data_IF_436940184632
#
_entry.id   IF_436940184632
#
_cell.length_a   1.000
_cell.length_b   1.000
_cell.length_c   1.000
_cell.angle_alpha   90.00
_cell.angle_beta   90.00
_cell.angle_gamma   90.00
#
_symmetry.space_group_name_H-M   'P 1'
#
loop_
_entity.id
_entity.type
_entity.pdbx_description
1 polymer ?
#
# COMPACT_ATOMS: atom_id res chain seq x y z
N UNK A 1 -29.82 0.09 30.93
CA UNK A 1 -28.17 0.21 30.95
C UNK A 1 -27.07 0.27 29.85
N UNK A 2 -27.08 1.07 29.46
CA UNK A 2 -25.98 1.51 28.14
C UNK A 2 -25.07 1.05 28.63
N UNK A 3 -24.21 0.08 27.96
CA UNK A 3 -23.11 -0.57 28.30
C UNK A 3 -22.29 0.60 27.18
N UNK A 4 -21.17 1.32 27.38
CA UNK A 4 -20.82 2.47 26.87
C UNK A 4 -19.10 1.39 26.92
N UNK A 5 -19.03 0.81 25.52
CA UNK A 5 -18.03 -0.14 25.27
C UNK A 5 -17.16 0.88 25.38
N UNK A 6 -15.67 1.36 25.68
CA UNK A 6 -14.60 2.08 25.75
C UNK A 6 -14.09 1.28 24.41
N UNK A 7 -14.19 2.07 23.14
CA UNK A 7 -13.49 1.67 21.86
C UNK A 7 -11.89 2.38 22.19
N UNK A 8 -11.40 1.30 22.50
CA UNK A 8 -10.07 1.68 23.07
C UNK A 8 -9.50 2.60 21.65
N UNK A 9 -9.09 3.53 21.54
CA UNK A 9 -8.51 4.24 20.79
C UNK A 9 -6.85 3.42 20.70
N UNK A 10 -7.25 2.38 20.42
CA UNK A 10 -5.99 1.66 19.57
C UNK A 10 -4.76 2.57 18.34
N UNK A 11 -4.01 2.82 18.36
CA UNK A 11 -2.94 3.68 17.38
C UNK A 11 -3.99 3.53 15.79
N UNK A 12 -4.68 4.45 15.88
CA UNK A 12 -5.63 4.65 14.67
C UNK A 12 -4.68 4.65 13.31
N UNK A 13 -3.89 4.52 13.43
CA UNK A 13 -3.28 4.18 11.99
C UNK A 13 -3.71 3.27 11.00
N UNK A 14 -4.72 4.11 9.71
CA UNK A 14 -5.09 3.03 8.98
C UNK A 14 -4.42 2.69 8.02
N UNK A 15 -4.60 1.20 8.12
CA UNK A 15 -3.29 -0.12 7.01
C UNK A 15 -4.19 0.91 5.58
N UNK A 16 -2.55 0.36 4.90
CA UNK A 16 -3.15 0.38 3.26
C UNK A 16 -4.13 -0.42 3.07
N UNK A 17 -3.21 -2.15 3.14
CA UNK A 17 -4.01 -3.12 3.14
C UNK A 17 -4.22 -3.74 4.30
N UNK A 18 -4.98 -4.98 4.42
CA UNK A 18 -5.56 -5.93 5.30
C UNK A 18 -4.04 -6.14 5.77
N UNK A 19 -3.90 -7.06 6.88
CA UNK A 19 -2.64 -7.39 7.26
C UNK A 19 -2.51 -8.75 6.68
N UNK A 20 -3.51 -9.70 6.20
CA UNK A 20 -3.18 -10.68 5.17
C UNK A 20 -2.64 -10.33 3.79
N UNK A 21 -2.62 -8.88 3.56
CA UNK A 21 -2.28 -8.56 1.91
C UNK A 21 -1.46 -7.87 2.08
N UNK A 22 -0.82 -7.27 0.63
CA UNK A 22 0.62 -6.62 0.27
C UNK A 22 0.03 -5.97 -0.51
N UNK A 23 0.13 -4.40 -0.66
CA UNK A 23 0.08 -3.42 -1.31
C UNK A 23 1.09 -3.67 -2.24
N UNK A 24 0.54 -3.73 -4.18
CA UNK A 24 1.27 -3.48 -5.17
C UNK A 24 0.93 -2.36 -6.12
N UNK A 25 2.04 -1.56 -6.90
CA UNK A 25 1.81 -0.24 -7.62
C UNK A 25 1.26 -0.56 -9.21
N UNK A 26 0.76 0.25 -9.52
CA UNK A 26 0.25 0.38 -11.11
C UNK A 26 1.16 0.67 -11.77
N UNK A 27 1.76 0.01 -12.90
CA UNK A 27 2.67 0.37 -13.83
C UNK A 27 2.37 1.66 -14.73
N UNK A 28 3.07 1.80 -14.59
CA UNK A 28 3.11 3.67 -15.86
C UNK A 28 2.41 4.37 -15.47
N UNK A 29 1.64 4.23 -14.20
CA UNK A 29 0.33 5.48 -13.51
C UNK A 29 1.56 6.00 -12.16
N UNK A 30 0.96 7.25 -11.85
CA UNK A 30 1.18 8.18 -10.87
C UNK A 30 0.48 7.57 -9.58
N UNK A 31 -0.80 7.12 -9.88
CA UNK A 31 -1.62 6.83 -9.13
C UNK A 31 -2.26 5.28 -9.21
N UNK A 32 -3.05 4.44 -8.37
CA UNK A 32 -3.09 3.18 -7.69
C UNK A 32 -2.39 2.65 -7.42
N UNK A 33 -2.89 2.36 -6.47
CA UNK A 33 -2.35 0.82 -5.46
C UNK A 33 -3.40 -0.19 -5.63
N UNK A 34 -3.62 -1.76 -5.66
CA UNK A 34 -4.26 -2.78 -5.19
C UNK A 34 -3.48 -3.41 -4.27
N UNK A 35 -4.28 -4.46 -2.96
CA UNK A 35 -3.68 -4.91 -2.52
C UNK A 35 -4.42 -6.71 -2.76
N UNK A 36 -2.95 -7.39 -2.81
CA UNK A 36 -2.83 -8.60 -3.56
C UNK A 36 -2.76 -9.53 -1.71
N UNK A 37 -3.60 -10.66 -1.68
CA UNK A 37 -3.42 -11.84 -0.56
C UNK A 37 -1.55 -11.75 -0.68
N UNK A 38 -0.92 -12.19 0.73
CA UNK A 38 0.32 -13.03 0.76
C UNK A 38 0.29 -14.16 0.01
N UNK A 39 1.34 -14.38 -0.93
CA UNK A 39 1.65 -15.68 -1.22
C UNK A 39 1.10 -15.62 -3.04
N UNK A 40 0.03 -14.36 -2.89
CA UNK A 40 -0.11 -14.52 -4.57
C UNK A 40 0.87 -13.62 -5.51
N UNK A 41 0.94 -14.16 -6.76
CA UNK A 41 1.16 -12.74 -7.60
C UNK A 41 1.08 -11.84 -7.96
N UNK A 42 1.21 -10.62 -8.12
CA UNK A 42 0.60 -8.98 -8.54
C UNK A 42 -0.02 -9.43 -9.88
N UNK A 43 -1.72 -8.93 -9.84
CA UNK A 43 -2.10 -9.26 -11.20
C UNK A 43 -1.33 -8.51 -12.21
N UNK A 44 -2.03 -8.44 -13.79
CA UNK A 44 -1.05 -8.08 -14.97
C UNK A 44 -1.44 -6.25 -14.61
N UNK A 45 -0.08 -5.78 -15.05
CA UNK A 45 -0.49 -4.03 -14.89
C UNK A 45 -0.10 -3.67 -13.64
N UNK A 46 0.39 -4.32 -12.57
CA UNK A 46 0.86 -4.35 -11.02
C UNK A 46 2.06 -4.40 -10.72
N UNK A 47 2.96 -4.02 -10.16
CA UNK A 47 4.69 -4.76 -9.71
C UNK A 47 4.20 -4.15 -7.72
N UNK A 48 5.49 -5.58 -7.32
CA UNK A 48 5.83 -5.14 -5.93
C UNK A 48 6.73 -4.04 -5.64
N UNK A 49 6.10 -3.31 -4.46
CA UNK A 49 7.12 -2.18 -4.23
C UNK A 49 8.49 -2.98 -3.59
N UNK A 50 9.48 -2.30 -3.66
CA UNK A 50 10.99 -2.95 -3.20
C UNK A 50 10.47 -3.22 -1.79
N UNK A 51 11.70 -4.23 -1.32
CA UNK A 51 11.93 -5.12 0.21
C UNK A 51 12.06 -3.78 0.98
N UNK A 52 10.66 -3.31 1.86
CA UNK A 52 11.73 -2.23 2.93
C UNK A 52 10.91 -0.95 2.30
N UNK A 53 10.16 -0.97 1.48
CA UNK A 53 9.58 0.50 0.45
C UNK A 53 8.52 0.10 0.32
N UNK A 54 7.51 -0.86 1.03
CA UNK A 54 6.01 -0.99 1.37
C UNK A 54 5.23 -0.06 1.99
N UNK A 55 4.41 0.68 1.37
CA UNK A 55 3.47 1.61 2.29
C UNK A 55 2.68 0.60 3.30
N UNK A 56 2.65 0.32 4.66
CA UNK A 56 1.62 -0.18 5.37
C UNK A 56 1.02 0.65 5.93
N UNK A 57 0.73 1.56 6.60
CA UNK A 57 -0.27 2.68 6.79
C UNK A 57 -0.53 3.91 5.88
N UNK A 58 -1.36 4.14 5.83
CA UNK A 58 -1.67 5.34 5.24
C UNK A 58 -1.12 7.10 5.93
N UNK A 59 -0.47 7.81 5.28
CA UNK A 59 0.19 9.11 5.21
C UNK A 59 1.66 8.37 5.90
N UNK A 60 2.14 7.08 5.64
CA UNK A 60 3.37 7.32 6.29
C UNK A 60 4.12 7.41 4.98
N UNK A 61 5.80 7.12 5.44
CA UNK A 61 6.96 7.49 4.72
C UNK A 61 6.93 7.29 3.18
N UNK A 62 6.60 5.85 3.33
CA UNK A 62 6.45 5.23 2.12
C UNK A 62 5.09 5.96 1.25
N UNK A 63 4.06 5.56 1.96
CA UNK A 63 2.57 6.39 1.08
C UNK A 63 3.01 7.55 0.84
N UNK A 64 3.72 8.25 1.33
CA UNK A 64 4.35 9.82 0.69
C UNK A 64 4.88 9.59 -0.59
N UNK A 65 5.80 9.01 -0.20
CA UNK A 65 6.70 9.12 -1.58
C UNK A 65 6.99 8.20 -2.61
N UNK A 66 5.82 7.87 -2.43
CA UNK A 66 5.12 6.96 -3.94
C UNK A 66 3.71 7.66 -4.69
N UNK A 67 3.78 8.46 -4.28
CA UNK A 67 2.45 9.80 -4.92
C UNK A 67 2.88 9.73 -5.47
N UNK A 68 4.16 10.45 -5.89
CA UNK A 68 5.00 11.25 -7.17
C UNK A 68 5.51 10.43 -8.07
N UNK A 69 5.79 9.29 -7.95
CA UNK A 69 6.77 7.85 -8.42
C UNK A 69 5.71 7.60 -9.62
N UNK A 70 6.47 7.22 -10.49
CA UNK A 70 5.71 6.19 -11.48
C UNK A 70 6.90 5.15 -11.32
N UNK A 71 6.30 3.81 -11.88
CA UNK A 71 6.94 2.52 -12.16
C UNK A 71 7.09 2.19 -13.09
N UNK A 72 8.32 1.45 -13.78
CA UNK A 72 7.42 0.39 -15.10
C UNK A 72 7.57 -1.06 -14.66
N UNK A 73 7.34 -1.76 -15.73
CA UNK A 73 7.16 -3.34 -15.98
C UNK A 73 8.21 -4.00 -14.73
N UNK A 74 9.46 -3.33 -14.94
CA UNK A 74 10.53 -4.08 -14.10
C UNK A 74 10.30 -3.70 -12.71
N UNK A 75 9.17 -2.97 -11.77
CA UNK A 75 9.59 -2.00 -10.91
C UNK A 75 10.84 -0.86 -10.91
N UNK A 76 11.31 -0.63 -11.57
CA UNK A 76 11.75 0.38 -11.62
C UNK A 76 11.43 2.03 -11.72
N UNK A 77 11.80 3.07 -11.14
CA UNK A 77 11.54 4.43 -10.83
C UNK A 77 11.65 4.86 -12.12
N UNK A 78 10.55 5.56 -13.35
CA UNK A 78 10.52 6.37 -14.58
C UNK A 78 10.05 8.05 -14.09
N UNK A 79 10.66 8.57 -14.87
CA UNK A 79 10.14 10.04 -15.04
C UNK A 79 8.33 9.90 -15.10
N UNK A 80 7.76 10.60 -14.34
CA UNK A 80 6.52 11.03 -15.32
C UNK A 80 6.70 11.58 -16.40
#
# INVERSE_FOLDING_TARGET
MILVSPVSACDMRERVCRSQEYPVKAVGNRTGAACVAKGQEPPAGYVRYPAGQEPVYLDDEWYRYWQDKVVDEHGAIVPS
#
